data_IF_956036129704
#
_entry.id   IF_956036129704
#
_cell.length_a   1.000
_cell.length_b   1.000
_cell.length_c   1.000
_cell.angle_alpha   90.00
_cell.angle_beta   90.00
_cell.angle_gamma   90.00
#
_symmetry.space_group_name_H-M   'P 1'
#
loop_
_entity.id
_entity.type
_entity.pdbx_description
1 polymer ?
#
# COMPACT_ATOMS: atom_id res chain seq x y z
N UNK A 1 20.47 15.64 -3.28
CA UNK A 1 20.52 14.01 -3.60
C UNK A 1 21.39 13.52 -2.36
N UNK A 2 20.37 13.79 -1.29
CA UNK A 2 20.79 13.32 0.34
C UNK A 2 20.91 12.02 1.13
N UNK A 3 20.16 11.40 0.31
CA UNK A 3 20.18 9.98 0.71
C UNK A 3 20.09 8.54 -0.69
N UNK A 4 21.12 9.51 -1.43
CA UNK A 4 21.43 8.60 -2.23
C UNK A 4 20.29 8.46 -3.19
N UNK A 5 18.90 8.87 -3.20
CA UNK A 5 17.87 8.45 -4.11
C UNK A 5 17.74 10.08 -5.12
N UNK A 6 17.20 9.76 -6.03
CA UNK A 6 16.71 11.06 -7.16
C UNK A 6 15.44 11.45 -6.42
N UNK A 7 15.56 12.66 -6.59
CA UNK A 7 13.76 13.47 -6.46
C UNK A 7 12.95 12.53 -7.16
N UNK A 8 13.33 12.34 -8.10
CA UNK A 8 12.28 11.34 -9.26
C UNK A 8 11.62 10.07 -8.79
N UNK A 9 12.56 9.67 -7.84
CA UNK A 9 12.33 8.14 -6.97
C UNK A 9 11.45 7.96 -5.69
N UNK A 10 11.96 9.47 -4.84
CA UNK A 10 10.91 9.89 -4.11
C UNK A 10 9.75 10.47 -4.46
N UNK A 11 9.59 10.71 -5.44
CA UNK A 11 8.06 11.37 -5.81
C UNK A 11 7.42 10.07 -6.54
N UNK A 12 8.03 9.03 -7.01
CA UNK A 12 7.42 7.91 -7.22
C UNK A 12 7.17 6.88 -6.52
N UNK A 13 7.61 6.95 -5.20
CA UNK A 13 7.42 6.10 -3.76
C UNK A 13 6.46 7.02 -2.90
N UNK A 14 6.21 8.16 -3.18
CA UNK A 14 5.05 9.12 -2.57
C UNK A 14 3.54 9.10 -3.30
N UNK A 15 4.06 9.09 -4.45
CA UNK A 15 2.71 8.49 -5.18
C UNK A 15 2.22 7.28 -5.81
N UNK A 16 2.83 6.28 -5.13
CA UNK A 16 2.62 4.76 -5.41
C UNK A 16 3.07 4.16 -6.35
N UNK A 17 3.56 4.91 -7.51
CA UNK A 17 4.36 4.26 -8.77
C UNK A 17 5.59 3.80 -8.79
N UNK A 18 6.03 3.12 -6.98
CA UNK A 18 6.72 2.04 -6.76
C UNK A 18 6.11 1.19 -5.69
N UNK A 19 6.74 -0.03 -6.11
CA UNK A 19 5.94 -0.95 -4.72
C UNK A 19 6.88 -0.64 -3.28
N UNK A 20 6.33 -1.08 -1.99
CA UNK A 20 7.16 -1.40 -0.75
C UNK A 20 8.53 -0.98 -0.99
N UNK A 21 8.90 0.17 0.08
CA UNK A 21 10.10 0.83 -0.16
C UNK A 21 11.11 -0.50 0.52
N UNK A 22 12.76 -0.42 0.09
CA UNK A 22 13.34 -1.71 0.91
C UNK A 22 13.41 -1.29 2.11
N UNK A 23 13.91 -2.08 3.31
CA UNK A 23 14.00 -1.62 4.80
C UNK A 23 15.49 -0.62 4.61
N UNK A 24 16.60 -1.07 3.82
CA UNK A 24 17.79 -0.13 3.86
C UNK A 24 17.29 1.24 3.15
N UNK A 25 16.30 1.10 2.42
CA UNK A 25 15.41 2.40 1.83
C UNK A 25 15.12 3.07 3.21
N UNK A 26 14.08 2.61 4.11
CA UNK A 26 13.59 3.26 5.17
C UNK A 26 14.64 3.54 6.01
N UNK A 27 15.93 3.04 6.05
CA UNK A 27 16.29 3.45 7.19
C UNK A 27 17.23 4.04 7.08
N UNK A 28 17.51 4.98 5.30
CA UNK A 28 18.06 5.74 4.65
C UNK A 28 17.13 7.19 5.30
N UNK A 29 15.76 7.05 4.99
CA UNK A 29 14.65 7.88 5.25
C UNK A 29 14.47 7.95 6.62
N UNK A 30 14.54 7.92 7.87
CA UNK A 30 14.56 7.28 9.63
C UNK A 30 16.09 8.17 9.64
N UNK A 31 17.08 8.04 9.09
CA UNK A 31 18.21 8.59 9.14
C UNK A 31 18.37 9.93 8.97
N UNK A 32 17.75 10.26 7.75
CA UNK A 32 17.63 11.56 6.87
C UNK A 32 16.95 12.47 7.85
N UNK A 33 15.88 12.30 7.82
CA UNK A 33 14.96 12.91 8.68
C UNK A 33 15.04 12.98 10.08
N UNK A 34 15.87 12.58 10.75
CA UNK A 34 16.18 11.90 12.26
C UNK A 34 14.65 12.08 13.21
N UNK A 35 14.16 10.84 12.66
CA UNK A 35 12.96 10.23 13.04
C UNK A 35 13.43 9.58 14.57
N UNK A 36 12.56 9.35 15.43
CA UNK A 36 12.99 8.98 16.66
C UNK A 36 11.85 7.97 16.95
N UNK A 37 12.71 6.84 17.82
CA UNK A 37 12.29 5.67 17.78
C UNK A 37 10.81 5.20 17.30
N UNK A 38 9.78 5.97 17.69
CA UNK A 38 8.13 5.34 17.76
C UNK A 38 7.91 5.55 16.56
N UNK A 39 8.08 7.01 16.08
CA UNK A 39 7.81 7.36 14.38
C UNK A 39 8.52 6.62 13.37
N UNK A 40 9.71 5.50 14.13
CA UNK A 40 10.78 5.00 12.86
C UNK A 40 9.88 3.66 12.60
N UNK A 41 9.16 3.31 13.68
CA UNK A 41 8.80 2.07 13.92
C UNK A 41 7.37 1.64 13.29
N UNK A 42 6.43 2.98 13.15
CA UNK A 42 5.19 3.21 12.41
C UNK A 42 5.24 3.64 10.97
N UNK A 43 6.60 4.32 11.11
CA UNK A 43 6.84 4.40 9.21
C UNK A 43 7.11 3.17 8.91
N UNK A 44 7.73 2.23 9.51
CA UNK A 44 8.82 1.18 8.94
C UNK A 44 7.14 0.17 8.57
N UNK A 45 6.51 -0.06 9.60
CA UNK A 45 5.17 -0.85 9.49
C UNK A 45 4.23 -0.10 8.21
N UNK A 46 4.07 0.97 8.31
CA UNK A 46 3.01 1.37 7.06
C UNK A 46 4.32 1.33 5.44
N UNK A 47 5.18 1.54 5.53
CA UNK A 47 5.88 1.12 4.64
C UNK A 47 5.90 -0.02 4.15
N UNK A 48 5.93 -1.34 4.91
CA UNK A 48 5.86 -3.00 4.72
C UNK A 48 4.13 -2.85 4.22
N UNK A 49 3.34 -2.03 4.46
CA UNK A 49 2.10 -2.49 4.40
C UNK A 49 1.35 -1.48 3.48
N UNK A 50 2.64 -1.02 3.07
CA UNK A 50 2.27 -0.44 1.89
C UNK A 50 3.04 -1.07 0.17
N UNK A 51 1.21 -1.45 -0.27
CA UNK A 51 1.24 -2.15 -1.64
C UNK A 51 0.30 -1.32 -2.57
N UNK A 52 1.25 -0.20 -2.85
CA UNK A 52 -0.02 0.65 -4.31
C UNK A 52 -0.43 -0.08 -5.64
N UNK A 53 0.08 -1.48 -5.62
CA UNK A 53 -0.13 -1.80 -6.76
C UNK A 53 -0.55 -3.26 -6.32
N UNK A 54 -1.68 -3.54 -6.08
CA UNK A 54 -1.67 -5.17 -5.64
C UNK A 54 -2.40 -5.77 -7.38
N UNK A 55 -1.49 -7.24 -7.01
CA UNK A 55 -2.14 -8.24 -7.98
C UNK A 55 -2.96 -9.27 -7.09
N UNK A 56 -4.29 -9.26 -7.20
CA UNK A 56 -4.99 -10.52 -7.12
C UNK A 56 -5.16 -11.38 -8.18
N UNK A 57 -4.71 -12.62 -7.63
CA UNK A 57 -4.91 -13.97 -8.91
C UNK A 57 -6.06 -14.65 -8.39
N UNK A 58 -6.74 -14.58 -9.27
CA UNK A 58 -7.97 -15.26 -9.93
C UNK A 58 -8.04 -16.81 -10.07
N UNK A 59 -6.77 -17.44 -10.82
CA UNK A 59 -6.31 -18.43 -11.36
C UNK A 59 -7.03 -19.56 -10.93
N UNK A 60 -7.73 -20.43 -11.56
CA UNK A 60 -8.91 -21.43 -10.70
C UNK A 60 -9.77 -20.99 -9.84
N UNK A 61 -10.13 -19.73 -9.69
CA UNK A 61 -11.27 -19.38 -8.87
C UNK A 61 -12.79 -19.43 -9.20
N UNK A 62 -13.31 -18.77 -8.73
CA UNK A 62 -14.97 -18.48 -8.91
C UNK A 62 -15.10 -17.66 -10.09
N UNK A 63 -16.07 -17.92 -10.96
CA UNK A 63 -16.46 -16.47 -11.96
C UNK A 63 -16.12 -15.23 -10.96
N UNK A 64 -17.41 -15.42 -9.85
CA UNK A 64 -17.40 -14.47 -8.84
C UNK A 64 -15.96 -13.40 -8.21
N UNK A 65 -15.50 -14.50 -7.72
CA UNK A 65 -14.19 -14.01 -7.35
C UNK A 65 -13.40 -13.20 -8.80
N UNK A 66 -13.40 -13.63 -9.82
CA UNK A 66 -12.27 -12.90 -10.71
C UNK A 66 -13.72 -11.51 -10.88
N UNK A 67 -14.82 -11.60 -11.06
CA UNK A 67 -15.90 -10.61 -11.36
C UNK A 67 -15.39 -9.33 -10.25
N UNK A 68 -15.48 -9.68 -8.73
CA UNK A 68 -15.30 -9.05 -7.57
C UNK A 68 -13.80 -8.43 -7.66
N UNK A 69 -13.08 -8.73 -8.25
CA UNK A 69 -11.53 -8.72 -8.28
C UNK A 69 -11.56 -7.60 -9.36
N UNK A 70 -11.93 -7.67 -10.97
CA UNK A 70 -11.68 -6.59 -11.75
C UNK A 70 -12.72 -5.18 -11.52
N UNK A 71 -13.80 -5.36 -10.92
CA UNK A 71 -15.03 -4.42 -10.47
C UNK A 71 -13.79 -3.27 -9.73
N UNK A 72 -13.17 -4.33 -8.59
CA UNK A 72 -12.49 -3.42 -7.68
C UNK A 72 -11.33 -2.39 -8.45
N UNK A 73 -10.46 -3.75 -9.13
CA UNK A 73 -9.79 -2.64 -9.95
C UNK A 73 -9.98 -1.70 -10.97
N UNK A 74 -11.12 -1.41 -11.69
CA UNK A 74 -11.43 -0.58 -12.60
C UNK A 74 -12.03 0.69 -11.74
N UNK A 75 -12.59 0.26 -10.49
CA UNK A 75 -13.01 1.23 -9.48
C UNK A 75 -12.78 2.10 -8.43
N UNK A 76 -11.79 1.56 -8.15
CA UNK A 76 -11.16 1.50 -6.05
C UNK A 76 -10.96 3.24 -6.57
N UNK A 77 -10.16 3.64 -7.28
CA UNK A 77 -10.04 5.25 -7.19
C UNK A 77 -11.14 6.06 -7.30
N UNK A 78 -12.37 5.48 -7.72
CA UNK A 78 -13.71 6.66 -7.87
C UNK A 78 -14.56 6.37 -6.20
N UNK A 79 -13.69 5.94 -5.25
CA UNK A 79 -14.46 5.45 -3.90
C UNK A 79 -14.20 6.04 -3.26
N UNK A 80 -14.85 7.08 -2.34
CA UNK A 80 -14.45 7.96 -1.11
C UNK A 80 -14.09 7.04 0.26
N UNK A 81 -13.59 7.34 0.82
CA UNK A 81 -13.16 6.67 1.91
C UNK A 81 -13.92 6.16 3.38
N UNK A 82 -15.07 6.98 3.06
CA UNK A 82 -16.56 6.10 3.97
C UNK A 82 -16.52 4.81 2.66
N UNK A 83 -17.27 4.76 1.89
CA UNK A 83 -16.69 3.67 0.87
C UNK A 83 -15.77 2.67 0.91
N UNK A 84 -14.88 2.80 0.97
CA UNK A 84 -13.33 1.98 0.90
C UNK A 84 -13.74 1.21 2.50
N UNK A 85 -13.88 2.36 3.78
CA UNK A 85 -14.04 1.72 4.90
C UNK A 85 -15.21 0.59 5.32
N UNK A 86 -16.42 1.14 4.21
CA UNK A 86 -17.73 0.03 4.53
C UNK A 86 -17.59 -1.02 3.93
N UNK A 87 -16.71 -1.46 2.67
CA UNK A 87 -16.33 -2.86 1.94
C UNK A 87 -15.53 -3.04 2.72
N UNK A 88 -14.41 -2.59 3.10
CA UNK A 88 -13.30 -3.18 3.90
C UNK A 88 -13.96 -4.01 5.26
N UNK A 89 -15.03 -3.34 5.86
CA UNK A 89 -15.41 -3.86 7.23
C UNK A 89 -16.29 -4.78 6.70
N UNK A 90 -17.02 -5.02 5.55
CA UNK A 90 -17.76 -6.21 4.80
C UNK A 90 -16.88 -7.66 4.48
N UNK A 91 -16.39 -7.15 4.39
CA UNK A 91 -14.89 -8.07 3.76
C UNK A 91 -14.54 -8.96 5.21
N UNK A 92 -13.84 -8.21 5.78
CA UNK A 92 -13.63 -8.40 7.70
C UNK A 92 -14.22 -9.04 8.08
N UNK A 93 -15.82 -8.75 8.36
CA UNK A 93 -16.89 -9.88 8.77
C UNK A 93 -17.10 -10.74 7.93
N UNK A 94 -16.90 -10.92 6.41
CA UNK A 94 -16.96 -12.42 6.07
C UNK A 94 -15.54 -13.33 5.94
N UNK A 95 -14.47 -12.86 6.47
CA UNK A 95 -13.70 -13.50 6.90
C UNK A 95 -13.68 -13.90 9.13
N UNK A 96 -14.39 -12.96 9.41
CA UNK A 96 -14.48 -13.42 10.49
C UNK A 96 -13.51 -13.23 11.83
N UNK A 97 -13.36 -11.52 11.15
CA UNK A 97 -11.75 -11.01 11.07
C UNK A 97 -12.21 -9.42 11.77
#
# INVERSE_FOLDING_TARGET
AAIGVSAAYLSALEHGRRGAPTWTLIQKIIGYFNIIWDDAEELARLAEASHPRVKLDTSGLSPAATELANLLAENIEKLDEAELRRITASIRAALGR
#
